data_IF_458766576650
#
_entry.id   IF_458766576650
#
_cell.length_a   1.000
_cell.length_b   1.000
_cell.length_c   1.000
_cell.angle_alpha   90.00
_cell.angle_beta   90.00
_cell.angle_gamma   90.00
#
_symmetry.space_group_name_H-M   'P 1'
#
loop_
_entity.id
_entity.type
_entity.pdbx_description
1 polymer ?
#
# COMPACT_ATOMS: atom_id res chain seq x y z
N UNK A 1 -1.50 -2.35 -23.30
CA UNK A 1 -2.37 -2.73 -22.67
C UNK A 1 -3.85 -1.63 -23.36
N UNK A 2 -4.57 -1.74 -24.11
CA UNK A 2 -5.82 -0.90 -23.81
C UNK A 2 -7.11 -1.14 -22.69
N UNK A 3 -7.72 -0.39 -22.38
CA UNK A 3 -8.06 -0.07 -21.48
C UNK A 3 -9.16 -0.61 -20.91
N UNK A 4 -9.94 -1.43 -21.51
CA UNK A 4 -10.88 -2.86 -21.52
C UNK A 4 -10.24 -4.07 -20.88
N UNK A 5 -8.75 -4.53 -21.15
CA UNK A 5 -8.36 -5.50 -20.39
C UNK A 5 -7.85 -5.01 -18.91
N UNK A 6 -7.87 -3.89 -18.59
CA UNK A 6 -7.62 -3.46 -17.34
C UNK A 6 -8.82 -3.45 -16.42
N UNK A 7 -10.14 -3.60 -17.04
CA UNK A 7 -11.29 -3.52 -16.27
C UNK A 7 -11.62 -5.02 -15.86
N UNK A 8 -11.31 -5.70 -16.79
CA UNK A 8 -12.09 -7.23 -16.36
C UNK A 8 -11.11 -7.88 -15.61
N UNK A 9 -9.11 -7.37 -15.91
CA UNK A 9 -8.28 -7.80 -14.25
C UNK A 9 -9.00 -7.25 -13.09
N UNK A 10 -8.96 -6.31 -12.78
CA UNK A 10 -9.80 -5.66 -11.95
C UNK A 10 -11.16 -6.28 -11.42
N UNK A 11 -12.42 -6.43 -12.34
CA UNK A 11 -13.05 -7.49 -11.68
C UNK A 11 -13.21 -8.81 -11.42
N UNK A 12 -11.75 -9.20 -11.83
CA UNK A 12 -11.49 -10.96 -11.54
C UNK A 12 -10.53 -10.71 -9.90
N UNK A 13 -9.77 -9.77 -10.08
CA UNK A 13 -9.04 -8.83 -8.65
C UNK A 13 -10.13 -9.15 -7.41
N UNK A 14 -10.95 -8.42 -7.53
CA UNK A 14 -12.68 -8.06 -6.94
C UNK A 14 -12.69 -8.99 -6.41
N UNK A 15 -13.40 -10.19 -7.25
CA UNK A 15 -13.97 -11.54 -6.88
C UNK A 15 -13.09 -12.46 -6.13
N UNK A 16 -11.63 -12.92 -6.91
CA UNK A 16 -10.99 -13.51 -5.52
C UNK A 16 -10.83 -12.73 -4.26
N UNK A 17 -10.58 -11.59 -4.31
CA UNK A 17 -11.04 -11.25 -2.52
C UNK A 17 -11.75 -10.87 -2.21
N UNK A 18 -13.00 -10.92 -2.84
CA UNK A 18 -14.36 -10.69 -1.72
C UNK A 18 -14.80 -12.46 -1.78
N UNK A 19 -13.99 -13.92 -1.98
CA UNK A 19 -13.84 -15.10 -1.59
C UNK A 19 -12.87 -15.06 -0.18
N UNK A 20 -11.94 -14.96 -0.24
CA UNK A 20 -10.56 -14.38 0.51
C UNK A 20 -11.01 -13.42 1.73
N UNK A 21 -11.72 -12.77 1.97
CA UNK A 21 -12.15 -11.42 2.48
C UNK A 21 -12.87 -11.90 4.23
N UNK A 22 -11.78 -12.21 5.21
CA UNK A 22 -12.60 -12.67 6.50
C UNK A 22 -13.03 -11.81 6.90
N UNK A 23 -13.39 -10.51 6.94
CA UNK A 23 -14.37 -9.91 8.17
C UNK A 23 -15.79 -10.20 7.73
N UNK A 24 -16.06 -11.05 7.20
CA UNK A 24 -16.93 -11.58 6.38
C UNK A 24 -18.67 -11.68 6.85
N UNK A 25 -18.63 -11.68 8.09
CA UNK A 25 -19.66 -12.09 8.67
C UNK A 25 -20.33 -11.24 9.20
N UNK A 26 -20.29 -9.78 9.84
CA UNK A 26 -21.15 -8.95 10.94
C UNK A 26 -20.62 -7.16 10.63
N UNK A 27 -19.84 -7.05 9.47
CA UNK A 27 -19.66 -5.22 9.00
C UNK A 27 -20.80 -5.61 8.08
N UNK A 28 -22.37 -4.63 8.62
CA UNK A 28 -23.61 -4.37 7.61
C UNK A 28 -22.94 -3.31 6.41
N UNK A 29 -21.70 -2.38 6.66
CA UNK A 29 -21.24 -1.53 5.50
C UNK A 29 -20.54 -2.13 4.70
N UNK A 30 -20.51 -3.62 4.80
CA UNK A 30 -19.68 -4.05 3.24
C UNK A 30 -20.21 -4.07 1.71
N UNK A 31 -19.56 -3.38 0.95
CA UNK A 31 -20.20 -2.67 -0.47
C UNK A 31 -20.49 -4.09 -1.30
N UNK A 32 -20.22 -5.54 -0.77
CA UNK A 32 -19.62 -6.88 -1.32
C UNK A 32 -21.30 -7.97 -0.98
N UNK A 33 -21.90 -7.55 0.36
CA UNK A 33 -22.37 -8.08 1.37
C UNK A 33 -23.67 -8.76 0.72
N UNK A 34 -24.02 -7.95 -0.63
CA UNK A 34 -25.09 -8.82 -1.76
C UNK A 34 -24.46 -9.13 -2.47
N UNK A 35 -23.25 -9.08 -2.68
CA UNK A 35 -22.71 -9.92 -4.14
C UNK A 35 -22.14 -10.71 -3.71
N UNK A 36 -21.57 -11.47 -2.67
CA UNK A 36 -20.80 -12.57 -2.55
C UNK A 36 -21.76 -13.71 -2.74
N UNK A 37 -23.22 -13.78 -2.25
CA UNK A 37 -23.87 -14.75 -2.34
C UNK A 37 -24.56 -15.33 -3.83
N UNK A 38 -24.16 -14.09 -4.74
CA UNK A 38 -24.96 -14.11 -6.36
C UNK A 38 -23.53 -15.51 -6.96
N UNK A 39 -23.88 -15.94 -7.74
CA UNK A 39 -23.63 -16.60 -9.05
C UNK A 39 -22.18 -16.41 -9.69
N UNK A 40 -21.46 -16.77 -9.78
CA UNK A 40 -20.06 -15.97 -10.90
C UNK A 40 -20.32 -15.00 -11.85
N UNK A 41 -21.61 -15.47 -12.66
CA UNK A 41 -22.16 -15.07 -13.90
C UNK A 41 -22.91 -14.02 -13.04
N UNK A 42 -23.77 -14.26 -12.31
CA UNK A 42 -24.13 -12.39 -11.42
C UNK A 42 -23.45 -11.81 -10.72
N UNK A 43 -22.40 -11.99 -10.43
CA UNK A 43 -21.34 -11.20 -9.91
C UNK A 43 -20.26 -10.42 -11.29
N UNK A 44 -20.22 -11.34 -12.13
CA UNK A 44 -19.72 -10.51 -13.64
C UNK A 44 -20.52 -10.08 -14.25
N UNK A 45 -21.45 -9.90 -13.92
CA UNK A 45 -22.89 -8.67 -14.57
C UNK A 45 -22.98 -7.83 -13.57
N UNK A 46 -22.88 -8.13 -12.29
CA UNK A 46 -23.19 -6.55 -11.58
C UNK A 46 -21.45 -5.39 -11.67
N UNK A 47 -20.22 -6.34 -11.86
CA UNK A 47 -19.13 -5.71 -12.01
C UNK A 47 -19.33 -4.70 -12.96
N UNK A 48 -19.62 -5.37 -14.07
CA UNK A 48 -19.76 -4.66 -15.60
C UNK A 48 -20.92 -3.47 -15.57
N UNK A 49 -21.84 -3.48 -14.97
CA UNK A 49 -22.54 -2.27 -13.97
C UNK A 49 -21.76 -1.20 -13.81
N UNK A 50 -20.95 -1.27 -12.97
CA UNK A 50 -19.48 0.06 -12.15
C UNK A 50 -18.74 0.42 -12.85
N UNK A 51 -18.51 1.83 -12.74
CA UNK A 51 -17.65 2.13 -13.56
C UNK A 51 -15.95 1.78 -12.88
N UNK A 52 -15.13 2.02 -13.49
CA UNK A 52 -13.68 1.57 -13.19
C UNK A 52 -13.32 1.94 -11.68
N UNK A 53 -13.95 3.42 -11.84
CA UNK A 53 -13.41 4.34 -10.15
C UNK A 53 -13.93 3.53 -9.14
N UNK A 54 -15.40 2.69 -9.89
CA UNK A 54 -16.01 2.07 -8.11
C UNK A 54 -15.32 0.96 -8.13
N UNK A 55 -15.30 0.41 -9.10
CA UNK A 55 -14.80 -1.05 -8.81
C UNK A 55 -13.13 -0.96 -8.07
N UNK A 56 -11.94 0.18 -8.86
CA UNK A 56 -11.16 0.50 -8.03
C UNK A 56 -11.42 0.50 -6.38
N UNK A 57 -12.52 1.33 -6.10
CA UNK A 57 -12.75 1.72 -4.96
C UNK A 57 -13.07 0.74 -4.40
N UNK A 58 -14.06 -0.34 -4.42
CA UNK A 58 -14.56 -1.63 -3.89
C UNK A 58 -13.46 -2.31 -3.53
N UNK A 59 -12.31 -2.36 -4.44
CA UNK A 59 -11.12 -3.65 -4.70
C UNK A 59 -10.39 -2.94 -3.42
N UNK A 60 -10.11 -1.74 -3.49
CA UNK A 60 -9.57 -0.67 -2.25
C UNK A 60 -9.79 -1.36 -0.58
N UNK A 61 -11.01 -1.04 -0.80
CA UNK A 61 -11.82 -1.36 0.78
C UNK A 61 -11.85 -2.55 0.77
N UNK A 62 -11.53 -3.60 -0.12
CA UNK A 62 -11.19 -5.12 0.56
C UNK A 62 -10.28 -5.89 0.97
N UNK A 63 -8.96 -4.72 0.03
CA UNK A 63 -7.74 -5.07 0.36
C UNK A 63 -7.65 -4.57 2.05
N UNK A 64 -7.78 -3.69 2.27
CA UNK A 64 -7.99 -3.07 3.68
C UNK A 64 -8.31 -3.71 5.00
N UNK A 65 -9.56 -4.40 4.59
CA UNK A 65 -10.06 -5.39 5.23
C UNK A 65 -9.21 -6.47 5.35
N UNK A 66 -8.46 -6.80 4.10
CA UNK A 66 -7.38 -8.23 4.31
C UNK A 66 -6.42 -7.97 5.29
N UNK A 67 -5.70 -7.04 4.75
CA UNK A 67 -4.20 -6.59 5.83
C UNK A 67 -4.52 -6.49 7.17
N UNK A 68 -5.98 -5.56 7.80
CA UNK A 68 -6.18 -5.52 8.76
C UNK A 68 -7.02 -7.09 9.65
N UNK A 69 -6.68 -8.14 8.79
CA UNK A 69 -7.25 -9.28 9.79
C UNK A 69 -6.07 -9.99 9.49
N UNK A 70 -4.73 -10.11 8.32
CA UNK A 70 -3.87 -10.37 8.55
C UNK A 70 -3.14 -9.72 9.92
N UNK A 71 -3.27 -8.61 10.46
CA UNK A 71 -2.57 -8.17 11.56
C UNK A 71 -3.28 -8.69 12.94
N UNK A 72 -4.35 -8.54 12.50
CA UNK A 72 -5.22 -9.54 13.57
C UNK A 72 -4.48 -10.61 13.87
N UNK A 73 -4.29 -11.72 13.13
CA UNK A 73 -3.61 -12.82 13.27
C UNK A 73 -2.11 -12.71 13.59
N UNK A 74 -1.61 -11.87 12.96
CA UNK A 74 0.11 -11.89 13.85
C UNK A 74 0.18 -11.46 15.22
N UNK A 75 -0.96 -10.42 15.66
CA UNK A 75 -0.93 -10.17 16.97
C UNK A 75 -1.18 -11.61 17.68
N UNK A 76 -2.05 -12.51 17.35
CA UNK A 76 -2.74 -13.39 18.38
C UNK A 76 -1.54 -14.12 18.02
N UNK A 77 -0.26 -14.56 16.85
CA UNK A 77 0.75 -15.50 17.15
C UNK A 77 1.68 -14.70 17.77
N UNK A 78 1.95 -13.87 18.11
CA UNK A 78 3.31 -13.13 18.40
C UNK A 78 3.21 -12.76 19.96
N UNK A 79 1.45 -13.15 20.35
CA UNK A 79 0.98 -13.28 21.87
C UNK A 79 1.55 -14.52 22.38
N UNK A 80 1.67 -15.26 21.80
CA UNK A 80 2.97 -16.94 22.26
C UNK A 80 4.65 -17.08 22.10
N UNK A 81 4.86 -16.15 22.16
CA UNK A 81 6.18 -15.99 21.88
C UNK A 81 6.97 -14.56 22.37
N UNK A 82 7.13 -14.33 23.56
CA UNK A 82 7.99 -13.55 24.77
C UNK A 82 8.79 -14.10 24.91
N UNK A 83 10.21 -14.28 24.54
CA UNK A 83 11.63 -14.04 25.37
C UNK A 83 12.55 -13.30 23.90
N UNK A 84 13.38 -12.29 24.04
CA UNK A 84 14.85 -12.08 23.92
C UNK A 84 14.92 -11.83 22.33
N UNK A 85 15.33 -10.93 21.95
CA UNK A 85 16.48 -10.17 22.99
C UNK A 85 16.73 -8.61 21.78
N UNK A 86 17.79 -7.69 21.98
CA UNK A 86 17.99 -6.34 21.94
C UNK A 86 19.07 -6.88 20.46
N UNK A 87 19.44 -5.75 20.48
CA UNK A 87 20.94 -5.21 19.17
C UNK A 87 20.92 -5.71 17.91
N UNK A 88 20.80 -5.10 17.13
CA UNK A 88 22.14 -4.51 16.00
C UNK A 88 22.15 -3.49 15.67
N UNK A 89 23.44 -2.65 15.75
CA UNK A 89 23.75 -1.36 15.18
C UNK A 89 23.72 -1.39 13.63
N UNK A 90 23.15 -0.82 13.07
CA UNK A 90 23.50 -0.66 11.71
C UNK A 90 24.75 -0.01 11.18
N UNK A 91 25.91 -0.41 10.43
CA UNK A 91 26.22 0.18 9.57
C UNK A 91 25.67 0.59 9.05
N UNK A 92 26.29 2.15 8.55
CA UNK A 92 25.47 2.77 7.50
C UNK A 92 26.16 2.46 6.40
N UNK A 93 26.15 1.40 5.41
CA UNK A 93 26.45 1.01 4.13
C UNK A 93 25.72 2.36 3.18
N UNK A 94 26.67 3.02 2.34
CA UNK A 94 25.97 3.78 1.33
C UNK A 94 25.41 3.29 0.15
N UNK A 95 24.57 3.10 -0.21
CA UNK A 95 24.13 2.56 -1.07
C UNK A 95 23.76 3.57 -2.62
N UNK A 96 24.45 3.60 -3.52
CA UNK A 96 23.99 4.30 -4.53
C UNK A 96 22.34 3.89 -5.49
N UNK A 97 21.22 5.03 -4.89
CA UNK A 97 20.23 4.84 -5.07
C UNK A 97 19.62 5.31 -6.45
N UNK A 98 18.94 4.48 -7.80
CA UNK A 98 19.13 5.26 -8.60
C UNK A 98 18.01 5.15 -9.41
N UNK A 99 17.44 6.24 -9.53
CA UNK A 99 15.83 6.43 -10.08
C UNK A 99 15.88 7.37 -11.36
N UNK A 100 14.72 6.98 -12.30
CA UNK A 100 14.80 7.73 -13.42
C UNK A 100 14.79 9.26 -14.10
N UNK A 101 14.90 9.40 -14.68
CA UNK A 101 14.88 11.27 -14.79
C UNK A 101 13.43 11.66 -15.08
N UNK A 102 12.67 10.40 -15.50
CA UNK A 102 11.42 10.64 -15.91
C UNK A 102 10.37 11.24 -14.57
N UNK A 103 10.78 10.15 -13.40
CA UNK A 103 10.45 10.45 -12.19
C UNK A 103 10.89 11.25 -11.27
N UNK A 104 11.93 12.08 -11.45
CA UNK A 104 12.48 13.03 -10.83
C UNK A 104 12.05 14.81 -12.01
N UNK A 105 11.59 14.41 -12.78
CA UNK A 105 10.71 15.59 -13.78
C UNK A 105 9.45 15.33 -13.14
N UNK A 106 8.42 14.31 -12.46
CA UNK A 106 7.27 14.12 -11.64
C UNK A 106 7.67 14.99 -10.68
N UNK A 107 8.39 15.23 -10.41
CA UNK A 107 8.79 16.11 -8.84
C UNK A 107 9.18 17.64 -9.32
N UNK A 108 8.22 18.19 -9.32
CA UNK A 108 8.17 19.54 -9.08
C UNK A 108 8.67 20.15 -7.83
N UNK A 109 9.24 20.51 -7.43
CA UNK A 109 10.44 21.42 -6.77
C UNK A 109 10.24 20.69 -5.50
N UNK A 110 11.47 19.29 -5.48
CA UNK A 110 11.40 18.77 -4.13
C UNK A 110 12.38 19.68 -2.96
N UNK A 111 11.48 20.27 -2.21
CA UNK A 111 12.06 21.14 -0.93
C UNK A 111 13.27 20.92 -0.80
N UNK A 112 13.40 19.46 -0.47
CA UNK A 112 14.83 18.47 0.37
C UNK A 112 15.70 18.18 -0.91
N UNK A 113 15.58 18.87 -2.15
CA UNK A 113 16.77 18.84 -3.01
C UNK A 113 17.22 17.12 -3.23
N UNK A 114 15.62 16.53 -3.25
CA UNK A 114 16.45 14.68 -3.22
C UNK A 114 17.05 14.45 -2.52
N UNK A 115 17.19 14.49 -1.20
CA UNK A 115 18.33 14.16 -0.20
C UNK A 115 18.34 12.48 0.27
N UNK A 116 16.51 11.90 -0.51
CA UNK A 116 16.35 10.40 0.10
C UNK A 116 17.17 9.77 -0.60
N UNK A 117 17.79 10.21 -2.05
CA UNK A 117 18.63 10.01 -3.08
C UNK A 117 20.07 9.40 -2.61
N UNK A 118 20.83 10.21 -2.01
CA UNK A 118 22.05 10.22 -1.12
C UNK A 118 22.96 9.15 -0.71
N UNK A 119 21.99 8.41 -0.70
CA UNK A 119 22.34 6.90 -0.19
C UNK A 119 22.54 6.68 1.34
N UNK A 120 22.68 7.65 2.00
CA UNK A 120 22.14 8.12 3.92
C UNK A 120 20.73 7.39 3.97
N UNK A 121 21.11 6.50 4.89
CA UNK A 121 19.67 5.78 5.12
C UNK A 121 18.94 6.70 6.33
N UNK A 122 19.58 7.61 7.15
CA UNK A 122 19.15 8.11 8.37
C UNK A 122 18.15 9.23 7.57
N UNK A 123 18.09 9.56 6.19
CA UNK A 123 17.14 10.62 5.70
C UNK A 123 16.30 10.19 5.04
N UNK A 124 16.11 8.90 4.65
CA UNK A 124 15.29 7.86 3.99
C UNK A 124 14.04 7.82 5.38
N UNK A 125 12.82 7.88 4.75
CA UNK A 125 11.33 7.78 5.49
C UNK A 125 11.37 6.31 5.58
N UNK A 126 11.54 5.19 6.82
CA UNK A 126 11.45 4.21 6.27
C UNK A 126 10.19 3.53 6.11
N UNK A 127 9.83 2.64 5.02
CA UNK A 127 8.74 2.00 4.97
C UNK A 127 8.13 1.08 5.33
N UNK A 128 6.84 1.03 6.80
CA UNK A 128 6.47 0.03 7.18
C UNK A 128 5.56 -0.83 6.53
N UNK A 129 4.83 -0.23 5.65
CA UNK A 129 4.01 -1.15 5.05
C UNK A 129 3.78 -0.37 3.35
N UNK A 130 3.59 -1.00 2.41
CA UNK A 130 2.89 -0.55 0.92
C UNK A 130 1.73 -1.31 0.66
N UNK A 131 0.61 -0.30 0.70
CA UNK A 131 -0.84 -0.67 -0.15
C UNK A 131 -1.01 -0.24 -1.07
N UNK A 132 -1.30 -1.34 -2.10
CA UNK A 132 -2.09 -0.80 -3.31
C UNK A 132 -0.54 -0.82 -4.08
N UNK A 133 0.58 -1.25 -4.00
CA UNK A 133 2.07 -0.88 -5.16
C UNK A 133 2.15 0.99 -4.98
N UNK A 134 1.51 1.60 -4.50
CA UNK A 134 1.22 3.09 -4.79
C UNK A 134 0.97 4.03 -3.33
N UNK A 135 0.47 3.38 -2.25
CA UNK A 135 0.54 4.43 -1.07
C UNK A 135 1.64 3.69 0.47
N UNK A 136 2.85 4.42 0.47
CA UNK A 136 3.57 4.15 1.08
C UNK A 136 3.15 4.38 2.55
N UNK A 137 2.80 3.64 3.89
CA UNK A 137 2.89 3.86 5.02
C UNK A 137 4.65 4.07 5.40
N UNK A 138 4.52 5.41 6.02
CA UNK A 138 6.31 5.18 6.20
C UNK A 138 6.62 6.12 7.58
N UNK A 139 7.51 5.54 7.98
CA UNK A 139 8.04 6.14 9.48
C UNK A 139 9.13 7.25 9.16
N UNK A 140 8.69 8.63 9.32
CA UNK A 140 10.42 9.40 9.20
C UNK A 140 11.04 9.83 10.21
N UNK A 141 12.24 9.55 9.43
CA UNK A 141 13.28 9.04 10.42
C UNK A 141 13.94 10.93 10.71
N UNK A 142 13.54 11.27 10.19
CA UNK A 142 14.03 13.04 10.20
C UNK A 142 12.56 14.38 10.41
N UNK A 143 12.86 14.74 11.26
CA UNK A 143 11.67 15.76 11.36
C UNK A 143 11.24 17.00 10.55
N UNK A 144 12.03 16.60 9.43
CA UNK A 144 12.23 17.50 8.18
C UNK A 144 10.54 17.85 7.59
N UNK A 145 10.06 18.87 6.98
CA UNK A 145 9.18 19.10 6.54
C UNK A 145 9.44 18.51 5.06
N UNK A 146 7.87 17.91 4.80
CA UNK A 146 8.07 17.06 3.01
C UNK A 146 6.88 17.32 2.37
N UNK A 147 6.27 18.12 1.57
CA UNK A 147 5.44 18.58 0.96
C UNK A 147 4.30 17.00 0.37
N UNK A 148 5.44 16.17 0.46
CA UNK A 148 4.74 14.54 -0.31
C UNK A 148 4.25 13.94 0.93
N UNK A 149 4.20 14.51 2.25
CA UNK A 149 4.30 13.81 3.39
C UNK A 149 2.77 14.06 3.81
N UNK A 150 1.86 13.25 4.19
CA UNK A 150 0.67 13.66 4.83
C UNK A 150 0.04 12.85 5.87
N UNK A 151 -0.34 13.07 7.13
CA UNK A 151 -1.15 12.32 8.36
C UNK A 151 -2.19 12.05 8.36
N UNK A 152 -2.49 10.43 9.11
CA UNK A 152 -4.57 10.56 9.62
C UNK A 152 -4.29 10.02 10.23
N UNK A 153 -4.79 10.67 11.35
CA UNK A 153 -4.66 9.68 12.79
C UNK A 153 -2.96 9.96 12.90
N UNK A 154 -2.78 8.01 13.54
CA UNK A 154 -1.65 8.06 13.98
C UNK A 154 -0.55 7.73 13.25
N UNK A 155 -0.91 7.32 11.06
CA UNK A 155 -0.43 7.35 10.33
C UNK A 155 0.17 8.08 9.65
N UNK A 156 1.41 7.87 8.89
CA UNK A 156 1.88 8.95 8.15
C UNK A 156 2.22 7.99 6.26
N UNK A 157 1.80 8.96 5.67
CA UNK A 157 2.00 8.05 4.30
C UNK A 157 2.33 9.39 3.58
N UNK A 158 3.26 8.13 2.73
CA UNK A 158 3.94 8.92 1.50
C UNK A 158 3.56 8.87 0.18
N UNK A 159 3.73 10.00 -0.95
CA UNK A 159 3.07 10.26 -2.10
C UNK A 159 4.14 10.40 -2.68
N UNK A 160 5.49 10.63 -2.75
CA UNK A 160 6.73 11.15 -3.12
C UNK A 160 6.81 10.02 -4.60
N UNK A 161 6.32 10.29 -5.50
CA UNK A 161 7.11 9.26 -6.89
C UNK A 161 8.32 8.69 -5.94
N UNK A 162 9.47 9.43 -5.96
CA UNK A 162 10.98 9.04 -5.91
C UNK A 162 10.42 7.90 -4.76
N UNK A 163 10.09 8.32 -3.76
CA UNK A 163 10.05 7.61 -2.90
C UNK A 163 9.15 6.00 -2.90
N UNK A 164 8.44 5.98 -4.08
CA UNK A 164 8.04 5.16 -4.93
C UNK A 164 8.44 4.12 -5.24
N UNK A 165 9.31 5.07 -6.23
CA UNK A 165 10.93 4.13 -7.09
C UNK A 165 11.34 3.61 -6.62
N UNK A 166 11.84 4.37 -5.41
CA UNK A 166 12.78 3.42 -4.39
C UNK A 166 12.66 2.55 -3.78
N UNK A 167 11.27 2.22 -3.18
CA UNK A 167 10.94 0.98 -2.51
C UNK A 167 10.22 -0.15 -3.56
N UNK A 168 9.78 0.36 -4.83
CA UNK A 168 9.78 -0.54 -5.68
C UNK A 168 11.00 -1.23 -6.52
N UNK A 169 12.06 -0.39 -6.39
CA UNK A 169 13.52 -0.70 -6.92
C UNK A 169 14.20 -1.89 -6.07
N UNK A 170 14.07 -1.48 -4.63
CA UNK A 170 15.35 -1.60 -3.49
C UNK A 170 14.66 -2.37 -2.56
N UNK A 171 13.56 -2.19 -2.50
CA UNK A 171 12.51 -2.53 -1.45
C UNK A 171 12.67 -2.02 0.23
N UNK A 172 13.49 -1.36 0.11
CA UNK A 172 13.69 0.02 1.52
C UNK A 172 12.53 0.95 1.41
#
# INVERSE_FOLDING_TARGET
MPQEEKEDEYSNKIIRLAHSCPLYLDNPNCPLKGVRKRELADKMRWFSCLSFYTKKTIYNYHLLCYCKHLDKLKEEDFVSSTKESDREKNICERMDIVVSDDVKDMVDECEKGFFCLNGELDHLCEVTDCVFESILYVKCLADKYCGHKYSVGENTFCSCPIRKEIYNKYHI
#
